data_IF_260850138438
#
_entry.id   IF_260850138438
#
_cell.length_a   1.000
_cell.length_b   1.000
_cell.length_c   1.000
_cell.angle_alpha   90.00
_cell.angle_beta   90.00
_cell.angle_gamma   90.00
#
_symmetry.space_group_name_H-M   'P 1'
#
loop_
_entity.id
_entity.type
_entity.pdbx_description
1 polymer ?
#
# COMPACT_ATOMS: atom_id res chain seq x y z
N UNK A 1 -18.53 -9.00 4.10
CA UNK A 1 -18.09 -7.53 3.81
C UNK A 1 -18.61 -6.86 3.12
N UNK A 2 -19.62 -7.26 1.65
CA UNK A 2 -20.01 -6.62 0.60
C UNK A 2 -21.70 -5.96 1.50
N UNK A 3 -22.08 -6.47 2.97
CA UNK A 3 -22.79 -5.97 3.32
C UNK A 3 -22.83 -4.14 4.01
N UNK A 4 -21.44 -3.98 4.41
CA UNK A 4 -20.90 -2.63 4.96
C UNK A 4 -20.78 -1.86 3.96
N UNK A 5 -20.81 -1.84 2.66
CA UNK A 5 -20.74 -0.61 1.93
C UNK A 5 -22.25 0.06 1.62
N UNK A 6 -23.19 -0.69 2.52
CA UNK A 6 -24.88 0.17 2.65
C UNK A 6 -24.03 1.34 3.46
N UNK A 7 -23.70 0.86 4.49
CA UNK A 7 -23.18 2.59 5.13
C UNK A 7 -22.15 3.65 4.68
N UNK A 8 -21.85 3.05 3.44
CA UNK A 8 -20.96 3.96 2.57
C UNK A 8 -22.21 5.23 1.46
N UNK A 9 -23.32 4.46 1.66
CA UNK A 9 -23.99 5.01 0.64
C UNK A 9 -24.57 6.46 0.75
N UNK A 10 -24.76 6.70 1.99
CA UNK A 10 -24.48 8.79 2.64
C UNK A 10 -23.62 9.23 1.90
N UNK A 11 -22.74 8.87 1.78
CA UNK A 11 -21.22 9.43 1.16
C UNK A 11 -21.25 8.97 -0.06
N UNK A 12 -21.94 8.99 -0.84
CA UNK A 12 -21.44 8.61 -2.37
C UNK A 12 -21.19 10.04 -3.10
N UNK A 13 -21.79 11.32 -2.94
CA UNK A 13 -21.01 11.96 -3.03
C UNK A 13 -19.32 12.67 -2.91
N UNK A 14 -19.62 12.04 -2.04
CA UNK A 14 -17.58 12.48 -1.23
C UNK A 14 -17.04 11.69 -1.84
N UNK A 15 -17.02 10.14 -1.95
CA UNK A 15 -16.12 9.13 -3.10
C UNK A 15 -16.58 9.86 -4.18
N UNK A 16 -17.25 9.79 -5.12
CA UNK A 16 -17.50 10.39 -6.32
C UNK A 16 -16.39 11.74 -6.41
N UNK A 17 -16.66 12.48 -5.50
CA UNK A 17 -15.94 13.92 -5.51
C UNK A 17 -14.37 13.27 -5.51
N UNK A 18 -13.92 12.59 -4.31
CA UNK A 18 -12.78 11.72 -4.26
C UNK A 18 -12.03 11.12 -5.52
N UNK A 19 -13.24 10.22 -6.04
CA UNK A 19 -12.22 9.73 -7.64
C UNK A 19 -12.27 10.35 -8.18
N UNK A 20 -13.02 11.13 -8.74
CA UNK A 20 -12.68 12.62 -9.78
C UNK A 20 -11.44 13.24 -9.77
N UNK A 21 -10.82 14.11 -8.16
CA UNK A 21 -9.86 14.25 -8.00
C UNK A 21 -8.67 13.34 -7.95
N UNK A 22 -8.58 12.25 -7.62
CA UNK A 22 -7.81 11.10 -7.83
C UNK A 22 -6.97 11.04 -9.41
N UNK A 23 -8.62 10.99 -10.30
CA UNK A 23 -8.28 11.02 -11.86
C UNK A 23 -7.45 12.19 -12.12
N UNK A 24 -8.15 13.41 -11.36
CA UNK A 24 -6.98 14.33 -12.16
C UNK A 24 -5.90 14.66 -12.01
N UNK A 25 -5.90 14.28 -10.17
CA UNK A 25 -4.11 14.04 -9.56
C UNK A 25 -3.68 13.24 -9.92
N UNK A 26 -3.40 12.00 -11.20
CA UNK A 26 -3.35 11.02 -11.97
C UNK A 26 -2.78 11.83 -12.95
N UNK A 27 -3.96 12.16 -13.61
CA UNK A 27 -3.45 12.94 -14.96
C UNK A 27 -2.23 14.51 -14.76
N UNK A 28 -2.56 14.99 -13.68
CA UNK A 28 -1.41 15.78 -13.72
C UNK A 28 0.07 14.87 -13.35
N UNK A 29 0.26 14.09 -12.56
CA UNK A 29 1.11 13.49 -12.04
C UNK A 29 1.84 12.62 -13.82
N UNK A 30 1.01 11.94 -14.07
CA UNK A 30 1.38 11.99 -15.49
C UNK A 30 1.44 12.63 -16.34
N UNK A 31 1.35 14.17 -16.86
CA UNK A 31 1.70 15.08 -17.28
C UNK A 31 2.83 15.59 -17.17
N UNK A 32 3.87 15.77 -16.08
CA UNK A 32 4.36 16.30 -15.74
C UNK A 32 6.38 15.97 -16.35
N UNK A 33 5.94 14.57 -16.27
CA UNK A 33 7.48 14.24 -17.16
C UNK A 33 7.54 14.80 -18.87
N UNK A 34 6.35 14.38 -19.08
CA UNK A 34 5.72 15.38 -20.85
C UNK A 34 6.59 16.45 -20.87
N UNK A 35 6.09 17.60 -19.66
CA UNK A 35 6.49 18.90 -20.10
C UNK A 35 8.07 19.13 -19.59
N UNK A 36 8.86 17.68 -18.80
CA UNK A 36 10.23 17.74 -18.69
C UNK A 36 10.51 17.42 -20.06
N UNK A 37 10.31 16.31 -21.20
CA UNK A 37 10.39 16.11 -22.65
C UNK A 37 10.37 17.69 -22.89
N UNK A 38 9.34 18.19 -22.81
CA UNK A 38 9.50 19.30 -23.91
C UNK A 38 10.21 20.81 -23.58
N UNK A 39 11.12 20.59 -22.14
CA UNK A 39 12.06 21.48 -21.83
C UNK A 39 13.46 20.88 -22.11
N UNK A 40 13.44 20.04 -22.57
CA UNK A 40 15.11 18.85 -23.02
C UNK A 40 14.94 18.87 -24.37
N UNK A 41 13.75 18.29 -25.21
CA UNK A 41 14.22 18.64 -26.35
C UNK A 41 13.82 19.74 -27.21
N UNK A 42 12.92 20.63 -26.69
CA UNK A 42 13.01 21.89 -27.81
C UNK A 42 13.44 23.08 -27.17
N UNK A 43 13.18 23.37 -25.66
CA UNK A 43 14.05 24.50 -24.95
C UNK A 43 15.70 24.02 -24.80
N UNK A 44 15.96 23.00 -24.52
CA UNK A 44 17.80 23.35 -23.79
C UNK A 44 18.28 22.93 -25.42
N UNK A 45 17.56 22.02 -26.92
CA UNK A 45 17.87 21.94 -27.79
C UNK A 45 18.20 23.12 -28.59
N UNK A 46 17.05 23.88 -28.61
CA UNK A 46 17.13 25.46 -29.11
C UNK A 46 17.85 26.49 -28.94
N UNK A 47 18.13 26.27 -27.36
CA UNK A 47 18.63 27.31 -26.74
C UNK A 47 17.52 28.74 -26.41
N UNK A 48 16.48 28.23 -26.33
CA UNK A 48 15.55 28.93 -25.85
C UNK A 48 14.94 29.19 -24.39
N UNK A 49 15.81 30.13 -23.93
CA UNK A 49 15.89 30.26 -22.46
C UNK A 49 14.05 30.41 -21.88
N UNK A 50 13.40 31.26 -22.71
CA UNK A 50 11.92 32.05 -22.75
C UNK A 50 11.01 30.49 -22.97
N UNK A 51 11.41 29.52 -23.54
CA UNK A 51 10.71 28.39 -23.73
C UNK A 51 10.51 27.70 -22.04
N UNK A 52 12.30 27.50 -21.87
CA UNK A 52 12.35 26.33 -20.69
C UNK A 52 11.44 27.33 -19.51
N UNK A 53 11.26 28.49 -19.38
CA UNK A 53 10.96 29.15 -18.53
C UNK A 53 9.15 29.23 -18.46
N UNK A 54 8.60 29.13 -19.55
CA UNK A 54 7.75 28.97 -20.39
C UNK A 54 6.64 27.44 -19.63
N UNK A 55 7.63 26.66 -20.32
CA UNK A 55 7.48 25.52 -19.84
C UNK A 55 7.27 24.72 -18.31
N UNK A 56 8.73 25.76 -17.37
CA UNK A 56 8.49 25.68 -15.84
C UNK A 56 8.23 26.01 -15.12
N UNK A 57 7.40 27.20 -15.82
CA UNK A 57 6.17 28.12 -15.29
C UNK A 57 4.84 26.98 -15.20
N UNK A 58 4.48 26.15 -16.65
CA UNK A 58 3.32 25.68 -16.73
C UNK A 58 3.41 24.15 -15.83
N UNK A 59 5.04 23.79 -15.64
CA UNK A 59 5.08 22.43 -14.68
C UNK A 59 4.38 22.92 -13.25
N UNK A 60 5.19 24.09 -12.86
CA UNK A 60 4.73 24.39 -11.85
C UNK A 60 3.45 24.53 -11.11
N UNK A 61 2.57 24.98 -11.96
CA UNK A 61 0.88 25.17 -12.09
C UNK A 61 0.60 24.00 -11.99
N UNK A 62 0.62 23.01 -13.06
CA UNK A 62 0.23 21.33 -12.90
C UNK A 62 0.29 21.07 -11.84
N UNK A 63 1.55 20.98 -11.10
CA UNK A 63 2.02 20.37 -9.67
C UNK A 63 1.58 21.16 -8.77
N UNK A 64 1.09 22.76 -8.52
CA UNK A 64 0.15 23.06 -7.48
C UNK A 64 -1.00 22.66 -7.52
N UNK A 65 -1.96 22.40 -8.80
CA UNK A 65 -3.10 21.35 -9.50
C UNK A 65 -3.19 20.56 -8.80
N UNK A 66 -2.13 19.74 -9.08
CA UNK A 66 -1.67 18.17 -8.40
C UNK A 66 -1.64 18.41 -7.23
N UNK A 67 -1.36 18.77 -6.18
CA UNK A 67 -0.80 18.90 -4.75
C UNK A 67 -2.43 19.63 -4.55
N UNK A 68 -3.14 20.40 -4.83
CA UNK A 68 -4.45 20.83 -4.18
C UNK A 68 -5.34 19.90 -4.65
N UNK A 69 -5.44 18.99 -5.29
CA UNK A 69 -6.09 17.48 -5.31
C UNK A 69 -5.96 16.83 -4.58
N UNK A 70 -4.63 16.59 -4.27
CA UNK A 70 -4.02 15.75 -2.85
C UNK A 70 -4.67 15.86 -1.99
N UNK A 71 -4.37 17.57 -1.83
CA UNK A 71 -5.35 17.98 -0.65
C UNK A 71 -6.54 17.53 -0.19
N UNK A 72 -7.41 18.17 -1.71
CA UNK A 72 -8.99 17.57 -1.56
C UNK A 72 -9.32 16.18 -1.30
N UNK A 73 -7.80 15.17 -2.01
CA UNK A 73 -8.39 13.84 -1.69
C UNK A 73 -8.22 13.44 -0.24
N UNK A 74 -7.25 14.04 -0.04
CA UNK A 74 -6.75 13.66 1.72
C UNK A 74 -7.85 14.14 2.64
N UNK A 75 -8.67 15.59 2.72
CA UNK A 75 -9.78 16.34 3.67
C UNK A 75 -10.87 15.43 2.72
N UNK A 76 -11.41 15.01 1.93
CA UNK A 76 -12.48 14.20 1.65
C UNK A 76 -12.96 12.92 2.02
N UNK A 77 -11.77 12.35 2.09
CA UNK A 77 -11.29 11.04 2.20
C UNK A 77 -11.25 10.50 3.57
N UNK A 78 -10.75 11.44 4.24
CA UNK A 78 -10.71 11.57 6.00
C UNK A 78 -12.11 11.85 6.60
N UNK A 79 -13.06 12.80 6.31
CA UNK A 79 -14.23 13.24 6.23
C UNK A 79 -15.17 12.50 6.15
N UNK A 80 -15.58 11.53 5.09
CA UNK A 80 -15.62 10.16 4.42
C UNK A 80 -15.96 9.08 5.06
N UNK A 81 -14.41 8.60 5.54
CA UNK A 81 -14.01 7.78 6.39
C UNK A 81 -14.20 8.11 7.91
N UNK A 82 -14.08 8.82 8.45
CA UNK A 82 -14.53 9.55 9.79
C UNK A 82 -16.24 9.25 10.40
N UNK A 83 -16.52 9.94 9.14
CA UNK A 83 -18.12 9.91 9.41
C UNK A 83 -18.89 8.31 9.29
N UNK A 84 -18.02 7.72 7.81
CA UNK A 84 -18.83 6.31 8.27
C UNK A 84 -18.20 5.65 9.66
N UNK A 85 -16.86 5.73 10.13
CA UNK A 85 -16.65 5.00 11.54
C UNK A 85 -17.57 5.50 12.40
N UNK A 86 -17.67 6.61 12.33
CA UNK A 86 -18.86 6.95 13.49
C UNK A 86 -20.22 6.44 13.33
N UNK A 87 -21.08 6.12 12.29
CA UNK A 87 -22.17 5.75 12.23
C UNK A 87 -21.78 4.69 12.28
N UNK A 88 -21.13 3.46 12.51
CA UNK A 88 -21.08 2.25 12.29
C UNK A 88 -20.84 2.12 13.94
N UNK A 89 -19.51 3.19 14.70
CA UNK A 89 -19.69 2.88 15.66
C UNK A 89 -21.08 3.27 16.67
N UNK A 90 -22.10 3.99 16.19
CA UNK A 90 -23.25 4.23 16.76
C UNK A 90 -23.79 3.13 16.90
N UNK A 91 -24.19 2.99 15.88
CA UNK A 91 -25.34 0.95 15.06
C UNK A 91 -24.32 0.00 15.95
N UNK A 92 -22.97 0.05 16.21
CA UNK A 92 -22.70 -0.65 17.03
C UNK A 92 -23.20 -0.97 18.24
N UNK A 93 -23.16 0.63 18.98
CA UNK A 93 -22.92 0.43 20.57
C UNK A 93 -24.79 0.56 20.95
N UNK A 94 -25.12 0.81 19.84
CA UNK A 94 -27.00 0.32 20.20
C UNK A 94 -27.44 -1.35 19.94
N UNK A 95 -26.69 -1.56 19.09
CA UNK A 95 -26.57 -3.28 19.13
C UNK A 95 -26.44 -4.11 20.10
N UNK A 96 -25.16 -3.61 20.50
CA UNK A 96 -24.50 -4.55 21.71
C UNK A 96 -25.41 -3.72 22.87
N UNK A 97 -25.86 -2.82 23.10
CA UNK A 97 -26.52 -2.74 24.34
C UNK A 97 -28.22 -3.01 24.06
N UNK A 98 -28.59 -3.50 23.05
CA UNK A 98 -29.91 -4.44 22.89
C UNK A 98 -29.88 -5.83 23.23
N UNK A 99 -28.36 -6.22 23.55
CA UNK A 99 -27.92 -7.34 23.85
C UNK A 99 -28.87 -8.22 25.39
N UNK A 100 -29.07 -9.22 25.15
CA UNK A 100 -29.48 -9.84 26.41
C UNK A 100 -28.21 -10.60 27.02
N UNK A 101 -28.22 -10.88 28.45
CA UNK A 101 -27.13 -11.45 29.06
C UNK A 101 -26.90 -12.48 28.17
N UNK A 102 -27.84 -13.49 27.59
CA UNK A 102 -27.48 -14.72 27.26
C UNK A 102 -26.47 -14.27 25.64
N UNK A 103 -26.95 -13.55 24.63
CA UNK A 103 -26.25 -12.72 23.88
C UNK A 103 -24.56 -12.01 24.01
N UNK A 104 -24.61 -11.13 25.28
CA UNK A 104 -23.24 -11.12 25.86
C UNK A 104 -22.25 -12.19 25.95
N UNK A 105 -22.69 -12.92 27.05
CA UNK A 105 -22.19 -14.27 27.49
C UNK A 105 -21.52 -15.29 26.05
N UNK A 106 -22.24 -14.82 25.10
CA UNK A 106 -21.88 -15.61 23.99
C UNK A 106 -20.71 -14.99 23.11
N UNK A 107 -21.17 -13.99 22.72
CA UNK A 107 -20.22 -12.74 22.27
C UNK A 107 -18.72 -12.74 23.30
N UNK A 108 -19.03 -12.74 24.21
CA UNK A 108 -18.07 -12.43 25.50
C UNK A 108 -17.68 -10.58 25.62
N UNK A 109 -17.37 -9.58 26.89
CA UNK A 109 -16.72 -8.94 27.01
C UNK A 109 -15.73 -8.11 26.12
N UNK A 110 -14.89 -9.11 26.03
CA UNK A 110 -13.38 -8.44 25.42
C UNK A 110 -13.69 -8.52 24.03
N UNK A 111 -14.31 -9.37 23.80
CA UNK A 111 -14.36 -9.50 22.42
C UNK A 111 -15.55 -7.90 21.68
N UNK A 112 -16.83 -7.86 22.03
CA UNK A 112 -17.48 -6.41 21.91
C UNK A 112 -16.63 -5.07 22.41
N UNK A 113 -15.59 -5.39 23.55
CA UNK A 113 -14.85 -4.51 23.22
C UNK A 113 -14.33 -3.94 21.50
N UNK A 114 -13.70 -5.11 21.82
CA UNK A 114 -12.49 -5.18 20.67
C UNK A 114 -12.83 -4.61 19.16
N UNK A 115 -14.47 -5.13 19.29
CA UNK A 115 -15.52 -5.27 17.55
C UNK A 115 -15.99 -3.50 17.72
N UNK A 116 -16.01 -2.84 18.70
CA UNK A 116 -16.38 -1.91 19.17
C UNK A 116 -15.87 -0.36 18.89
N UNK A 117 -14.02 -0.67 18.98
CA UNK A 117 -13.76 0.01 19.12
C UNK A 117 -11.93 -0.35 17.89
N UNK A 118 -11.40 -1.14 17.75
CA UNK A 118 -10.13 -1.71 16.94
C UNK A 118 -11.09 -1.48 15.61
N UNK A 119 -11.78 -2.71 15.44
CA UNK A 119 -12.11 -2.89 14.49
C UNK A 119 -12.94 -2.08 13.42
N UNK A 120 -13.67 -1.07 13.94
CA UNK A 120 -14.32 0.22 13.72
C UNK A 120 -12.85 0.90 13.28
N UNK A 121 -12.32 1.26 13.91
CA UNK A 121 -10.72 1.74 13.29
C UNK A 121 -10.13 1.17 12.27
N UNK A 122 -9.94 -0.12 12.54
CA UNK A 122 -9.27 -1.08 10.60
C UNK A 122 -10.37 -0.65 9.17
N UNK A 123 -12.16 -0.76 10.00
CA UNK A 123 -12.80 -0.84 8.61
C UNK A 123 -12.66 1.14 8.17
N UNK A 124 -12.46 1.99 9.19
CA UNK A 124 -12.21 3.73 8.97
C UNK A 124 -11.00 3.61 7.77
N UNK A 125 -9.80 2.44 8.32
CA UNK A 125 -8.76 2.43 7.75
C UNK A 125 -8.83 2.05 6.38
N UNK A 126 -9.48 1.01 6.07
CA UNK A 126 -10.47 0.67 4.75
C UNK A 126 -10.64 1.49 3.62
N UNK A 127 -11.60 1.98 4.43
CA UNK A 127 -12.40 3.03 3.56
C UNK A 127 -11.31 4.20 2.81
N UNK A 128 -10.18 4.72 3.67
CA UNK A 128 -9.39 5.89 3.55
C UNK A 128 -8.07 4.93 2.60
N UNK A 129 -7.97 3.97 2.34
CA UNK A 129 -7.21 2.88 1.78
C UNK A 129 -8.03 3.00 0.45
N UNK A 130 -9.02 2.48 0.45
CA UNK A 130 -9.88 2.35 -0.95
C UNK A 130 -9.85 3.86 -1.55
N UNK A 131 -10.34 4.56 -0.82
CA UNK A 131 -10.96 6.36 -1.66
C UNK A 131 -9.18 6.47 -1.88
N UNK A 132 -8.17 6.47 -1.38
CA UNK A 132 -7.11 7.14 -1.63
C UNK A 132 -5.95 6.01 -2.70
N UNK A 133 -5.31 4.72 -2.65
CA UNK A 133 -4.12 4.45 -3.15
C UNK A 133 -4.96 3.23 -3.73
N UNK A 134 -6.18 2.46 -3.39
CA UNK A 134 -6.57 1.10 -3.90
C UNK A 134 -7.39 2.01 -5.34
N UNK A 135 -7.57 3.30 -5.34
CA UNK A 135 -8.24 4.15 -6.32
C UNK A 135 -6.88 4.64 -7.33
N UNK A 136 -5.93 4.94 -6.67
CA UNK A 136 -4.94 6.03 -7.77
C UNK A 136 -4.26 4.38 -8.09
N UNK A 137 -3.89 3.40 -7.32
CA UNK A 137 -3.12 2.61 -8.24
C UNK A 137 -3.23 1.74 -9.31
N UNK A 138 -4.87 1.65 -9.64
CA UNK A 138 -5.18 1.42 -11.38
C UNK A 138 -4.78 2.09 -12.41
N UNK A 139 -5.90 3.82 -12.09
CA UNK A 139 -5.09 4.53 -13.07
C UNK A 139 -4.08 5.06 -13.13
N UNK A 140 -2.83 5.55 -11.91
CA UNK A 140 -1.53 4.93 -12.71
C UNK A 140 -1.12 4.17 -13.27
N UNK A 141 -1.39 3.08 -13.04
CA UNK A 141 -0.78 2.12 -13.75
C UNK A 141 -1.59 2.08 -15.41
N UNK A 142 -2.86 2.42 -15.26
CA UNK A 142 -3.32 2.42 -16.85
C UNK A 142 -2.74 3.58 -17.64
N UNK A 143 -2.50 4.65 -16.93
CA UNK A 143 -2.23 5.38 -17.35
C UNK A 143 -0.73 5.76 -18.03
N UNK A 144 0.17 5.23 -17.14
CA UNK A 144 1.21 5.01 -17.26
C UNK A 144 1.68 4.21 -18.82
N UNK A 145 1.07 3.38 -18.76
CA UNK A 145 0.77 2.34 -19.86
C UNK A 145 0.50 2.98 -20.78
N UNK A 146 -0.56 3.85 -21.07
CA UNK A 146 -1.24 4.69 -22.05
C UNK A 146 0.02 5.74 -22.80
N UNK A 147 0.98 6.15 -21.46
CA UNK A 147 1.72 7.77 -21.74
C UNK A 147 2.91 6.43 -22.36
N UNK A 148 3.38 5.51 -21.78
CA UNK A 148 4.58 5.09 -22.48
C UNK A 148 4.32 4.25 -23.65
N UNK A 149 2.87 3.70 -24.37
CA UNK A 149 2.81 3.68 -25.40
C UNK A 149 3.01 4.35 -26.58
N UNK A 150 2.51 5.90 -26.20
CA UNK A 150 1.88 7.04 -26.96
C UNK A 150 3.75 7.31 -26.94
N UNK A 151 4.58 7.35 -25.97
CA UNK A 151 5.81 7.98 -26.63
C UNK A 151 6.89 6.49 -27.30
N UNK A 152 6.57 5.42 -27.12
CA UNK A 152 7.58 4.29 -28.28
C UNK A 152 6.84 2.99 -27.57
N UNK A 153 5.83 2.72 -28.56
CA UNK A 153 5.19 1.22 -28.29
C UNK A 153 6.71 -0.11 -28.25
N UNK A 154 7.79 -0.02 -29.31
CA UNK A 154 8.81 -1.41 -29.36
C UNK A 154 9.30 -0.83 -27.63
N UNK A 155 9.75 0.35 -27.01
CA UNK A 155 10.55 0.18 -25.97
C UNK A 155 9.07 -0.19 -24.98
N UNK A 156 7.70 0.49 -24.64
CA UNK A 156 7.25 -0.32 -23.73
C UNK A 156 7.14 -1.91 -23.57
N UNK A 157 7.66 -2.81 -24.74
CA UNK A 157 7.68 -4.12 -24.55
C UNK A 157 8.80 -4.68 -23.54
N UNK A 158 10.02 -3.60 -23.12
CA UNK A 158 10.78 -3.89 -22.12
C UNK A 158 9.73 -3.62 -20.85
N UNK A 159 8.68 -2.96 -20.31
CA UNK A 159 8.07 -2.91 -19.07
C UNK A 159 7.00 -4.02 -19.45
N UNK A 160 6.74 -5.09 -20.34
CA UNK A 160 6.13 -5.85 -20.46
C UNK A 160 6.99 -7.32 -19.96
N UNK A 161 8.22 -7.23 -20.05
CA UNK A 161 8.93 -8.19 -19.75
C UNK A 161 9.03 -8.43 -18.12
N UNK A 162 9.23 -6.97 -17.81
CA UNK A 162 9.42 -7.24 -16.09
C UNK A 162 7.86 -7.16 -15.63
N UNK A 163 6.81 -7.60 -15.77
CA UNK A 163 5.34 -8.05 -15.27
C UNK A 163 5.80 -9.34 -14.77
N UNK A 164 6.25 -10.31 -15.66
CA UNK A 164 6.14 -11.82 -15.32
C UNK A 164 7.05 -11.75 -14.08
N UNK A 165 8.57 -11.18 -14.39
CA UNK A 165 9.69 -11.29 -13.35
C UNK A 165 8.61 -10.81 -11.78
N UNK A 166 7.96 -9.89 -11.62
CA UNK A 166 7.42 -9.36 -11.06
C UNK A 166 6.50 -10.29 -10.13
N UNK A 167 5.49 -10.91 -10.96
CA UNK A 167 4.36 -12.19 -10.67
C UNK A 167 5.09 -13.16 -10.18
N UNK A 168 6.10 -13.65 -10.58
CA UNK A 168 7.56 -14.53 -9.96
C UNK A 168 7.92 -14.73 -8.79
N UNK A 169 8.21 -13.02 -8.54
CA UNK A 169 9.03 -12.75 -7.39
C UNK A 169 7.62 -12.43 -6.52
N UNK A 170 6.32 -12.27 -6.67
CA UNK A 170 5.76 -12.40 -5.06
C UNK A 170 4.97 -12.95 -5.05
N UNK A 171 4.57 -14.47 -6.21
CA UNK A 171 4.06 -16.10 -6.19
C UNK A 171 5.43 -16.28 -5.30
N UNK A 172 6.58 -16.52 -5.55
CA UNK A 172 7.56 -16.85 -4.39
C UNK A 172 7.72 -16.72 -2.97
N UNK A 173 7.57 -15.09 -2.89
CA UNK A 173 7.36 -14.30 -1.99
C UNK A 173 5.92 -14.92 -1.06
N UNK A 174 4.75 -15.16 -2.09
CA UNK A 174 3.27 -15.32 -1.07
C UNK A 174 3.70 -16.57 -0.62
N UNK A 175 4.29 -18.01 -1.44
CA UNK A 175 4.18 -19.35 -1.46
C UNK A 175 5.49 -19.77 -0.10
N UNK A 176 5.86 -18.85 0.06
CA UNK A 176 7.28 -19.39 0.80
C UNK A 176 7.16 -18.30 2.31
N UNK A 177 6.46 -17.51 2.04
CA UNK A 177 6.06 -16.32 3.51
C UNK A 177 4.68 -16.62 4.29
N UNK A 178 3.65 -17.40 3.81
CA UNK A 178 2.11 -17.30 3.85
C UNK A 178 2.38 -18.65 4.82
N UNK A 179 3.22 -19.36 4.50
CA UNK A 179 2.94 -20.99 5.53
C UNK A 179 4.11 -20.25 7.07
N UNK A 180 4.79 -19.28 6.39
CA UNK A 180 5.72 -19.00 7.58
C UNK A 180 4.97 -17.73 8.76
N UNK A 181 4.36 -17.11 8.21
CA UNK A 181 3.56 -16.63 8.64
C UNK A 181 2.39 -16.91 9.61
N UNK A 182 1.54 -18.07 9.44
CA UNK A 182 1.06 -18.90 10.12
C UNK A 182 1.60 -19.69 10.81
N UNK A 183 2.93 -19.89 10.90
CA UNK A 183 3.41 -20.85 11.63
C UNK A 183 4.01 -19.86 12.93
N UNK A 184 4.20 -18.89 12.90
CA UNK A 184 4.41 -17.83 13.47
C UNK A 184 3.19 -17.44 14.15
N UNK A 185 2.39 -17.44 14.07
CA UNK A 185 1.51 -17.21 14.68
C UNK A 185 0.61 -18.20 15.62
N UNK A 186 0.74 -19.54 15.25
CA UNK A 186 0.81 -20.49 15.96
C UNK A 186 1.32 -20.88 17.23
N UNK A 187 2.98 -20.12 16.81
CA UNK A 187 3.72 -20.17 18.39
C UNK A 187 3.69 -19.20 19.01
N UNK A 188 3.14 -17.76 18.56
CA UNK A 188 2.27 -16.84 18.92
C UNK A 188 1.59 -17.17 20.18
N UNK A 189 0.72 -17.86 19.91
CA UNK A 189 -0.62 -18.77 20.47
C UNK A 189 -0.06 -19.43 21.38
N UNK A 190 1.08 -20.58 21.22
CA UNK A 190 1.48 -21.38 21.82
C UNK A 190 2.31 -20.86 23.27
N UNK A 191 2.90 -19.49 22.80
CA UNK A 191 3.85 -18.55 23.85
C UNK A 191 2.85 -18.15 24.84
N UNK A 192 1.95 -17.04 24.32
CA UNK A 192 0.53 -16.98 25.24
C UNK A 192 -0.06 -17.96 25.97
N UNK A 193 -0.28 -19.38 25.63
CA UNK A 193 -0.70 -19.90 26.57
C UNK A 193 -0.02 -20.13 27.30
N UNK A 194 1.52 -20.52 27.35
CA UNK A 194 2.40 -20.62 28.45
C UNK A 194 2.42 -19.60 29.14
N UNK A 195 2.07 -18.44 29.26
CA UNK A 195 2.16 -17.81 29.68
C UNK A 195 0.75 -17.00 30.60
N UNK A 196 -0.36 -17.55 30.18
CA UNK A 196 -1.23 -17.38 30.95
C UNK A 196 -1.62 -18.34 31.89
N UNK A 197 -0.69 -20.25 31.40
CA UNK A 197 -1.29 -20.57 32.20
C UNK A 197 -0.32 -20.64 33.35
N UNK A 198 1.53 -19.67 33.13
CA UNK A 198 1.70 -19.10 34.43
C UNK A 198 1.28 -18.31 35.64
N UNK A 199 0.82 -17.43 34.31
CA UNK A 199 0.06 -16.55 35.52
C UNK A 199 -1.11 -17.07 36.26
N UNK A 200 -1.93 -17.85 35.78
CA UNK A 200 -2.98 -18.48 36.72
C UNK A 200 -2.75 -19.60 37.71
N UNK A 201 -1.39 -20.16 37.26
CA UNK A 201 -0.92 -21.14 38.22
C UNK A 201 0.20 -20.66 39.19
N UNK A 202 0.19 -19.43 39.38
CA UNK A 202 1.45 -18.76 39.65
C UNK A 202 1.90 -19.09 41.33
N UNK A 203 0.60 -19.62 42.24
CA UNK A 203 0.67 -19.89 43.68
C UNK A 203 0.79 -21.17 43.34
N UNK A 204 0.73 -21.94 42.22
CA UNK A 204 1.16 -23.88 42.28
C UNK A 204 2.63 -23.66 42.01
N UNK A 205 3.13 -22.89 41.28
CA UNK A 205 4.60 -23.06 40.84
C UNK A 205 5.48 -22.49 42.11
N UNK A 206 5.00 -21.61 42.64
CA UNK A 206 5.71 -21.33 43.82
C UNK A 206 5.58 -22.22 45.16
N UNK A 207 4.44 -22.74 45.14
CA UNK A 207 3.87 -23.63 46.11
C UNK A 207 4.71 -25.15 45.80
N UNK A 208 5.24 -25.19 45.04
CA UNK A 208 6.05 -26.45 44.38
C UNK A 208 7.52 -26.11 43.84
N UNK A 209 7.67 -24.94 43.82
CA UNK A 209 9.16 -24.50 44.18
C UNK A 209 9.68 -24.63 42.40
N UNK A 210 9.06 -24.69 41.70
CA UNK A 210 8.96 -24.74 39.99
C UNK A 210 8.97 -23.44 39.14
N UNK A 211 9.82 -22.59 39.56
CA UNK A 211 10.22 -21.29 38.73
C UNK A 211 10.87 -21.49 38.19
N UNK A 212 12.27 -22.49 38.53
CA UNK A 212 13.20 -22.57 37.20
C UNK A 212 12.46 -23.70 35.80
N UNK A 213 11.97 -24.38 36.42
CA UNK A 213 10.97 -25.44 35.22
C UNK A 213 10.43 -24.33 34.10
N UNK A 214 9.43 -23.80 34.78
CA UNK A 214 8.59 -22.65 33.89
C UNK A 214 9.37 -21.70 33.06
N UNK A 215 10.20 -21.08 33.84
CA UNK A 215 11.35 -20.47 33.18
C UNK A 215 11.80 -21.28 31.89
N UNK A 216 12.04 -22.50 31.55
CA UNK A 216 12.98 -23.00 30.38
C UNK A 216 11.63 -23.23 30.06
N UNK A 217 10.34 -23.72 30.16
CA UNK A 217 9.50 -23.63 29.58
C UNK A 217 9.22 -22.63 28.76
N UNK A 218 9.26 -21.62 29.01
CA UNK A 218 8.65 -20.15 28.85
C UNK A 218 10.17 -19.38 27.96
N UNK A 219 11.17 -19.82 28.21
CA UNK A 219 12.46 -20.21 26.93
C UNK A 219 12.14 -20.63 25.74
N UNK A 220 11.81 -21.64 25.71
CA UNK A 220 11.57 -22.51 24.70
C UNK A 220 10.52 -21.96 23.78
N UNK A 221 9.64 -21.77 24.35
CA UNK A 221 8.46 -21.35 23.48
C UNK A 221 8.88 -20.26 23.14
N UNK A 222 9.89 -19.14 23.53
CA UNK A 222 10.27 -17.79 23.22
C UNK A 222 11.02 -18.07 21.80
N UNK A 223 11.88 -18.87 22.41
CA UNK A 223 12.85 -19.11 20.93
C UNK A 223 12.70 -19.48 19.92
N UNK A 224 11.55 -20.76 20.08
CA UNK A 224 11.17 -21.19 18.57
C UNK A 224 10.41 -19.90 18.30
N UNK A 225 8.76 -19.29 18.81
CA UNK A 225 8.60 -18.03 17.84
C UNK A 225 10.02 -16.97 17.40
N UNK A 226 11.14 -16.76 18.05
CA UNK A 226 12.12 -16.12 17.53
C UNK A 226 12.31 -16.34 16.92
N UNK A 227 12.76 -17.46 16.52
CA UNK A 227 13.32 -18.24 15.17
C UNK A 227 12.67 -17.93 13.99
N UNK A 228 11.37 -18.54 14.17
CA UNK A 228 10.25 -18.25 13.07
C UNK A 228 10.35 -16.66 12.97
N UNK A 229 9.91 -16.04 13.47
CA UNK A 229 10.65 -14.50 13.43
C UNK A 229 11.69 -13.97 12.44
N UNK A 230 12.36 -14.59 13.36
CA UNK A 230 13.90 -14.03 11.94
C UNK A 230 13.57 -14.54 10.93
N UNK A 231 13.09 -15.64 10.92
CA UNK A 231 13.36 -16.82 9.17
C UNK A 231 11.92 -15.27 8.39
N UNK A 232 11.02 -15.38 8.98
CA UNK A 232 10.15 -14.73 7.92
C UNK A 232 10.50 -12.87 7.77
N UNK A 233 11.32 -12.21 8.98
CA UNK A 233 11.96 -10.78 8.76
C UNK A 233 13.07 -10.85 7.61
N UNK A 234 13.84 -11.96 7.77
CA UNK A 234 14.48 -12.29 6.95
C UNK A 234 14.16 -12.48 5.19
N UNK A 235 12.90 -13.45 4.99
CA UNK A 235 12.11 -13.65 3.35
C UNK A 235 11.46 -12.18 3.34
N UNK A 236 11.37 -11.37 4.62
CA UNK A 236 10.70 -9.78 3.94
C UNK A 236 11.81 -8.96 3.77
N UNK A 237 12.67 -8.98 3.97
CA UNK A 237 13.49 -7.91 4.28
C UNK A 237 14.37 -7.77 2.78
N UNK A 238 14.38 -8.49 2.25
CA UNK A 238 15.05 -9.04 0.61
C UNK A 238 13.93 -8.60 -0.26
N UNK A 239 12.64 -8.23 0.30
CA UNK A 239 11.73 -7.90 -0.71
C UNK A 239 12.03 -6.54 -1.25
N UNK A 240 12.48 -5.46 -0.56
CA UNK A 240 12.49 -4.36 -1.50
C UNK A 240 14.13 -3.88 -1.90
N UNK A 241 15.39 -4.78 -1.84
CA UNK A 241 16.54 -5.21 -2.38
C UNK A 241 16.01 -5.35 -4.08
N UNK A 242 15.14 -6.34 -3.69
CA UNK A 242 14.71 -6.81 -4.72
C UNK A 242 14.32 -5.71 -6.15
N UNK A 243 13.52 -5.61 -5.34
CA UNK A 243 12.44 -4.25 -5.99
C UNK A 243 12.96 -3.16 -6.79
N UNK A 244 13.67 -2.71 -5.74
CA UNK A 244 14.96 -1.77 -5.81
C UNK A 244 15.86 -2.27 -7.48
N UNK A 245 16.46 -3.25 -7.11
CA UNK A 245 17.41 -4.05 -8.16
C UNK A 245 16.79 -4.09 -9.97
N UNK A 246 15.24 -4.67 -9.45
CA UNK A 246 14.74 -4.98 -10.85
C UNK A 246 14.18 -3.56 -11.17
N UNK A 247 14.19 -2.71 -10.61
CA UNK A 247 13.45 -1.05 -11.02
C UNK A 247 14.86 -0.55 -11.79
N UNK A 248 16.00 -0.74 -10.74
CA UNK A 248 17.37 -0.64 -11.63
C UNK A 248 17.77 -0.74 -13.10
N UNK A 249 17.41 -2.49 -12.99
CA UNK A 249 17.37 -3.20 -14.21
C UNK A 249 16.66 -2.64 -15.14
N UNK A 250 15.78 -2.17 -14.94
CA UNK A 250 14.45 -2.06 -16.00
C UNK A 250 14.91 -0.31 -16.67
N UNK A 251 15.31 0.10 -15.31
CA UNK A 251 15.56 1.89 -16.28
C UNK A 251 17.05 1.22 -16.78
N UNK A 252 18.19 0.65 -16.53
CA UNK A 252 19.10 0.50 -17.25
C UNK A 252 18.97 -0.33 -18.56
N UNK A 253 17.84 -1.09 -18.94
CA UNK A 253 17.13 -2.14 -20.05
C UNK A 253 16.99 -0.46 -20.83
N UNK A 254 15.92 0.21 -20.05
CA UNK A 254 15.21 1.29 -20.78
C UNK A 254 16.18 2.22 -21.28
N UNK A 255 17.34 2.52 -20.70
CA UNK A 255 18.26 3.42 -20.94
C UNK A 255 18.72 2.51 -22.59
N UNK A 256 19.39 1.66 -22.44
CA UNK A 256 20.30 0.63 -23.26
C UNK A 256 19.42 0.67 -25.27
N UNK A 257 18.03 0.28 -24.60
CA UNK A 257 17.07 0.06 -25.63
C UNK A 257 17.14 1.35 -26.15
N UNK A 258 16.65 2.43 -25.62
CA UNK A 258 16.22 3.71 -25.92
C UNK A 258 17.25 4.35 -26.44
N UNK A 259 18.54 4.83 -26.15
CA UNK A 259 19.99 5.19 -26.59
C UNK A 259 19.77 4.68 -28.27
N UNK A 260 20.25 3.04 -28.41
CA UNK A 260 19.81 2.89 -29.85
C UNK A 260 18.60 3.66 -30.57
N UNK A 261 17.59 3.86 -30.07
CA UNK A 261 16.49 4.28 -30.97
C UNK A 261 16.94 6.23 -30.98
N UNK A 262 17.58 6.47 -30.17
CA UNK A 262 18.01 7.80 -29.98
C UNK A 262 18.62 7.78 -31.29
N UNK A 263 19.82 7.04 -31.41
CA UNK A 263 20.72 7.52 -32.22
C UNK A 263 20.12 6.82 -33.89
N UNK A 264 18.76 5.93 -33.86
CA UNK A 264 18.08 5.58 -35.28
C UNK A 264 17.59 7.34 -35.30
N UNK A 265 17.24 8.01 -34.60
CA UNK A 265 16.11 9.40 -35.03
C UNK A 265 14.90 8.92 -34.51
N UNK A 266 14.92 7.94 -33.90
CA UNK A 266 12.94 7.75 -33.81
C UNK A 266 12.72 7.79 -32.31
N UNK A 267 13.48 8.49 -32.01
CA UNK A 267 12.93 8.89 -30.27
C UNK A 267 14.14 10.00 -30.16
N UNK A 268 13.10 11.05 -28.86
CA UNK A 268 14.50 12.34 -28.76
C UNK A 268 15.00 11.94 -26.90
N UNK A 269 15.75 12.45 -27.02
CA UNK A 269 16.43 12.48 -25.29
C UNK A 269 15.67 12.57 -23.95
N UNK A 270 14.94 13.50 -23.97
CA UNK A 270 13.83 14.26 -23.54
C UNK A 270 12.74 13.17 -23.26
N UNK A 271 11.98 12.85 -24.33
CA UNK A 271 10.90 11.78 -24.36
C UNK A 271 11.46 10.29 -23.93
N UNK A 272 12.82 10.34 -23.76
CA UNK A 272 13.31 8.74 -23.01
C UNK A 272 13.78 8.70 -21.50
N UNK A 273 14.10 10.19 -21.26
CA UNK A 273 13.69 10.94 -19.98
C UNK A 273 12.44 10.44 -19.42
N UNK A 274 11.40 11.12 -20.11
CA UNK A 274 10.05 11.22 -19.76
C UNK A 274 9.41 9.36 -19.64
N UNK A 275 10.19 8.39 -20.96
CA UNK A 275 9.84 7.07 -20.47
C UNK A 275 10.27 6.40 -19.37
N UNK A 276 11.37 6.94 -18.66
CA UNK A 276 11.99 6.32 -17.49
C UNK A 276 11.21 6.47 -15.92
N UNK A 277 10.37 7.77 -16.53
CA UNK A 277 9.42 8.20 -15.66
C UNK A 277 8.13 7.72 -15.00
N UNK A 278 7.57 7.03 -16.16
CA UNK A 278 6.23 6.27 -16.77
C UNK A 278 6.34 4.71 -16.49
N UNK A 279 7.61 4.41 -16.42
CA UNK A 279 8.05 2.93 -16.57
C UNK A 279 7.82 2.48 -15.04
#
# INVERSE_FOLDING_TARGET
MLKLTRYLKPYLLSIVAVAVLVFLQSISQLYLPNLMSEIVDVGIVSGDTNYILRVGARMLLVAALGAACTIGISYLSSRAAAAFGSDLRLHMFEKVSSFSLTEFARFGNASLITRTTNDIMQMQQVVVFGLRMALMTPMMLVGGIIMALATNVKLTLSLAAIIPILAVIIGLVGSKGMPLFRAMQDKLDNLNRVLREHLTGIRVIRAFNRGTYEEQRFDEANLDLTQTAIRVNRLMAVIQPIFLLLFNFLAIAVLWFGSLRVDQGSLQVGSLMAFIQYA
#
